data_IF_695436752879
#
_entry.id   IF_695436752879
#
_cell.length_a   1.000
_cell.length_b   1.000
_cell.length_c   1.000
_cell.angle_alpha   90.00
_cell.angle_beta   90.00
_cell.angle_gamma   90.00
#
_symmetry.space_group_name_H-M   'P 1'
#
loop_
_entity.id
_entity.type
_entity.pdbx_description
1 polymer ?
#
# COMPACT_ATOMS: atom_id res chain seq x y z
N UNK A 1 -12.10 19.27 -3.69
CA UNK A 1 -11.11 17.69 -4.00
C UNK A 1 -10.64 17.73 -2.77
N UNK A 2 -10.01 16.90 -1.70
CA UNK A 2 -9.36 16.56 -0.74
C UNK A 2 -7.98 16.04 -1.48
N UNK A 3 -7.35 16.88 -1.19
CA UNK A 3 -5.63 16.58 -1.74
C UNK A 3 -4.93 15.61 -0.58
N UNK A 4 -4.37 14.56 -0.77
CA UNK A 4 -3.86 13.33 -0.13
C UNK A 4 -2.35 13.62 -0.37
N UNK A 5 -1.64 13.79 0.31
CA UNK A 5 -0.20 13.01 -0.04
C UNK A 5 0.70 12.03 -0.14
N UNK A 6 0.38 10.86 0.59
CA UNK A 6 0.75 9.77 0.39
C UNK A 6 0.01 8.79 1.00
N UNK A 7 0.37 7.33 0.57
CA UNK A 7 -0.14 6.66 1.39
C UNK A 7 0.87 6.26 3.19
N UNK A 8 0.52 6.41 4.39
CA UNK A 8 1.32 7.10 5.15
C UNK A 8 1.36 5.68 5.57
N UNK A 9 0.50 4.80 5.74
CA UNK A 9 0.15 3.69 6.59
C UNK A 9 -0.39 2.30 6.28
N UNK A 10 -0.62 1.40 6.11
CA UNK A 10 -1.38 0.05 6.27
C UNK A 10 -1.68 -0.26 7.33
N UNK A 11 -3.01 -1.19 8.03
CA UNK A 11 -3.26 -1.49 8.67
C UNK A 11 -3.90 -3.41 8.24
N UNK A 12 -3.00 -4.39 8.91
CA UNK A 12 -3.26 -5.54 8.45
C UNK A 12 -3.76 -6.30 9.93
N UNK A 13 -4.42 -7.40 9.38
CA UNK A 13 -4.77 -8.51 10.69
C UNK A 13 -4.45 -10.19 10.48
N UNK A 14 -4.11 -10.71 11.23
CA UNK A 14 -3.18 -12.36 11.61
C UNK A 14 -3.86 -12.41 12.52
N UNK A 15 -3.77 -13.95 12.84
CA UNK A 15 -4.49 -14.92 13.95
C UNK A 15 -2.91 -15.18 14.44
N UNK A 16 -1.84 -14.92 14.48
CA UNK A 16 -0.47 -15.05 15.42
C UNK A 16 0.29 -13.99 14.81
N UNK A 17 0.94 -12.72 15.54
CA UNK A 17 1.71 -11.81 15.70
C UNK A 17 2.92 -11.99 15.35
N UNK A 18 3.41 -13.53 16.09
CA UNK A 18 4.35 -13.71 15.61
C UNK A 18 5.09 -13.98 14.63
N UNK A 19 4.35 -14.33 13.58
CA UNK A 19 4.55 -14.59 12.34
C UNK A 19 4.38 -13.20 11.26
N UNK A 20 4.36 -11.95 11.21
CA UNK A 20 4.54 -11.12 11.53
C UNK A 20 5.80 -10.52 11.51
N UNK A 21 6.13 -10.47 13.24
CA UNK A 21 7.47 -10.18 13.94
C UNK A 21 8.48 -10.91 13.02
N UNK A 22 8.41 -12.18 12.60
CA UNK A 22 9.52 -13.03 11.97
C UNK A 22 9.65 -12.59 10.23
N UNK A 23 7.98 -12.37 10.09
CA UNK A 23 8.13 -11.88 8.40
C UNK A 23 9.23 -10.13 8.45
N UNK A 24 8.90 -9.26 9.69
CA UNK A 24 9.38 -8.17 9.13
C UNK A 24 10.90 -8.31 9.64
N UNK A 25 11.27 -8.88 10.47
CA UNK A 25 12.66 -8.54 11.23
C UNK A 25 13.42 -9.43 10.27
N UNK A 26 12.83 -10.21 10.14
CA UNK A 26 13.97 -11.92 9.28
C UNK A 26 14.16 -11.38 7.40
N UNK A 27 13.01 -10.98 7.18
CA UNK A 27 13.05 -11.46 5.66
C UNK A 27 12.68 -9.57 4.86
N UNK A 28 11.87 -8.55 5.46
CA UNK A 28 11.49 -7.52 5.15
C UNK A 28 13.16 -6.50 5.18
N UNK A 29 13.53 -6.71 6.65
CA UNK A 29 15.05 -5.98 7.43
C UNK A 29 14.10 -4.83 8.39
N UNK A 30 13.25 -4.43 8.73
CA UNK A 30 12.04 -3.80 9.10
C UNK A 30 12.04 -3.89 11.13
N UNK A 31 12.35 -3.31 11.33
CA UNK A 31 12.30 -3.60 13.23
C UNK A 31 11.19 -3.45 13.50
N UNK A 32 10.27 -4.24 14.83
CA UNK A 32 9.28 -4.24 14.98
C UNK A 32 9.20 -4.32 16.40
N UNK A 33 7.74 -3.40 16.97
CA UNK A 33 7.74 -2.78 18.23
C UNK A 33 6.44 -3.38 18.28
N UNK A 34 5.91 -3.12 19.94
CA UNK A 34 4.78 -3.40 20.42
C UNK A 34 3.45 -1.94 20.03
N UNK A 35 2.49 -2.18 19.44
CA UNK A 35 1.80 -0.77 19.52
C UNK A 35 0.80 -1.03 20.57
N UNK A 36 0.10 0.46 20.79
CA UNK A 36 -0.73 0.40 21.67
C UNK A 36 -2.19 -0.37 21.67
N UNK A 37 -3.03 -0.92 22.46
CA UNK A 37 -3.56 -1.60 22.38
C UNK A 37 -3.93 -3.15 22.06
N UNK A 38 -2.31 -3.01 21.59
CA UNK A 38 -1.95 -4.45 21.47
C UNK A 38 -1.37 -4.73 19.87
N UNK A 39 -1.23 -5.58 19.31
CA UNK A 39 -0.69 -5.34 18.06
C UNK A 39 0.98 -5.23 17.46
N UNK A 40 1.19 -4.67 16.71
CA UNK A 40 2.69 -4.88 16.29
C UNK A 40 2.59 -3.46 15.23
N UNK A 41 4.51 -2.66 15.49
CA UNK A 41 4.17 -1.70 14.63
C UNK A 41 5.01 -2.25 14.07
N UNK A 42 5.48 -1.99 12.89
CA UNK A 42 6.68 -2.13 11.86
C UNK A 42 7.19 -0.61 11.07
N UNK A 43 8.41 -0.39 11.35
CA UNK A 43 9.09 0.56 10.81
C UNK A 43 10.03 0.66 9.78
N UNK A 44 9.85 1.62 8.89
CA UNK A 44 10.34 1.90 7.55
C UNK A 44 11.55 3.40 7.75
N UNK A 45 11.07 4.25 8.38
CA UNK A 45 11.76 5.74 8.52
C UNK A 45 11.82 6.01 10.09
N UNK A 46 11.53 7.14 10.38
CA UNK A 46 11.36 8.09 11.54
C UNK A 46 10.05 7.91 12.12
N UNK A 47 8.92 7.53 11.19
CA UNK A 47 8.12 7.00 12.11
C UNK A 47 7.71 6.12 12.71
N UNK A 48 7.25 6.35 13.49
CA UNK A 48 7.32 4.17 14.54
C UNK A 48 6.54 3.75 13.76
N UNK A 49 5.58 3.88 13.28
CA UNK A 49 5.55 2.44 12.04
C UNK A 49 5.09 3.10 10.37
N UNK A 50 4.88 1.83 9.66
CA UNK A 50 4.69 2.49 8.49
C UNK A 50 3.59 0.77 7.93
N UNK A 51 3.33 -0.42 9.07
CA UNK A 51 2.01 -0.71 8.68
C UNK A 51 2.24 -1.56 10.19
N UNK A 52 0.58 -1.24 10.39
CA UNK A 52 0.05 -1.44 11.89
C UNK A 52 -0.60 -3.14 12.12
N UNK A 53 0.20 -3.92 12.39
CA UNK A 53 -0.18 -5.71 12.57
C UNK A 53 -1.01 -5.78 13.69
N UNK A 54 -2.34 -6.28 13.65
CA UNK A 54 -2.94 -6.50 14.89
C UNK A 54 -4.04 -7.59 14.66
N UNK A 55 -3.56 -8.48 16.02
CA UNK A 55 -4.39 -9.78 16.18
C UNK A 55 -5.89 -9.73 15.84
N UNK A 56 -6.44 -10.89 15.02
CA UNK A 56 -7.67 -11.21 15.04
C UNK A 56 -7.97 -12.79 14.13
N UNK A 57 -8.93 -13.36 13.93
CA UNK A 57 -9.43 -14.59 13.66
C UNK A 57 -9.19 -14.61 11.98
N UNK A 58 -9.06 -13.17 11.25
CA UNK A 58 -8.93 -13.38 9.63
C UNK A 58 -7.49 -12.92 9.64
N UNK A 59 -6.92 -14.04 8.44
CA UNK A 59 -5.64 -12.80 8.17
C UNK A 59 -5.84 -12.41 6.77
N UNK A 60 -6.17 -10.97 6.47
CA UNK A 60 -6.33 -9.79 5.85
C UNK A 60 -5.49 -8.22 5.72
N UNK A 61 -5.82 -7.50 4.67
CA UNK A 61 -5.52 -6.34 5.23
C UNK A 61 -7.03 -5.30 5.24
N UNK A 62 -7.25 -4.45 6.13
CA UNK A 62 -7.97 -3.84 7.15
C UNK A 62 -8.25 -2.43 6.36
N UNK A 63 -6.99 -1.71 6.60
CA UNK A 63 -7.39 -0.40 5.90
C UNK A 63 -5.75 0.55 5.09
N UNK A 64 -6.45 1.22 4.62
CA UNK A 64 -5.44 2.43 3.73
C UNK A 64 -5.01 3.66 4.62
N UNK A 65 -4.06 4.26 4.98
CA UNK A 65 -4.17 5.07 5.78
C UNK A 65 -3.69 6.54 5.15
N UNK A 66 -4.22 7.58 4.52
CA UNK A 66 -3.87 8.40 3.77
C UNK A 66 -3.64 9.67 4.33
N UNK A 67 -2.14 10.36 3.86
CA UNK A 67 -1.99 11.53 4.96
C UNK A 67 -2.32 12.78 4.14
N UNK A 68 -3.02 13.29 4.79
CA UNK A 68 -3.08 15.37 4.57
C UNK A 68 -2.38 15.85 5.60
N UNK A 69 -1.96 17.54 5.10
CA UNK A 69 -1.23 18.33 5.06
C UNK A 69 -0.92 18.72 6.69
N UNK A 70 -2.17 19.18 6.59
CA UNK A 70 -2.47 19.88 8.28
C UNK A 70 -3.48 19.48 9.09
N UNK A 71 -3.92 20.13 9.87
CA UNK A 71 -5.40 20.42 10.77
C UNK A 71 -6.38 21.05 9.53
N UNK A 72 -5.73 22.24 9.36
CA UNK A 72 -6.67 22.91 8.00
C UNK A 72 -7.06 21.84 6.84
N UNK A 73 -6.15 21.11 6.22
CA UNK A 73 -6.31 20.03 4.91
C UNK A 73 -7.39 18.66 5.73
N UNK A 74 -7.49 19.02 7.07
CA UNK A 74 -8.16 17.52 7.70
C UNK A 74 -9.63 17.85 7.81
N UNK A 75 -9.96 19.67 7.65
CA UNK A 75 -11.10 19.80 8.12
C UNK A 75 -11.78 20.16 6.53
N UNK A 76 -10.94 20.91 5.64
CA UNK A 76 -11.31 20.67 4.16
C UNK A 76 -12.02 19.73 4.01
N UNK A 77 -11.08 18.27 3.98
CA UNK A 77 -11.31 16.88 3.93
C UNK A 77 -12.85 16.40 4.10
N UNK A 78 -13.26 17.03 5.86
CA UNK A 78 -14.60 16.96 6.37
C UNK A 78 -15.26 17.56 5.37
N UNK A 79 -15.62 18.74 5.08
CA UNK A 79 -16.22 19.71 4.26
C UNK A 79 -16.88 18.91 3.44
N UNK A 80 -15.37 18.61 2.30
CA UNK A 80 -15.66 17.71 0.84
C UNK A 80 -16.19 16.55 1.03
N UNK A 81 -16.56 15.51 2.21
CA UNK A 81 -17.20 14.42 2.55
C UNK A 81 -18.68 15.03 2.87
N UNK A 82 -18.77 16.09 3.52
CA UNK A 82 -20.37 16.97 4.03
C UNK A 82 -20.98 17.15 2.52
N UNK A 83 -20.50 18.17 2.01
CA UNK A 83 -21.00 18.69 0.76
C UNK A 83 -20.91 17.06 -0.54
N UNK A 84 -20.41 16.51 -0.47
CA UNK A 84 -21.24 15.10 -1.17
C UNK A 84 -21.60 14.24 -0.50
N UNK A 85 -22.37 14.35 0.74
CA UNK A 85 -23.17 13.26 1.28
C UNK A 85 -22.34 11.96 1.30
N UNK A 86 -21.01 12.04 1.29
CA UNK A 86 -20.08 10.30 2.04
C UNK A 86 -20.13 10.32 3.15
N UNK A 87 -20.52 9.56 3.78
CA UNK A 87 -20.90 8.70 5.05
C UNK A 87 -19.24 8.89 5.35
N UNK A 88 -18.77 9.76 7.11
CA UNK A 88 -17.81 8.91 7.43
C UNK A 88 -17.92 9.34 8.83
N UNK A 89 -16.88 8.22 9.39
CA UNK A 89 -16.89 7.95 10.83
C UNK A 89 -15.61 8.20 11.49
N UNK A 90 -15.45 9.44 12.38
CA UNK A 90 -14.51 10.07 13.16
C UNK A 90 -13.62 9.24 14.27
N UNK A 91 -12.78 8.80 14.13
CA UNK A 91 -12.00 7.78 14.91
C UNK A 91 -11.92 8.46 16.07
N UNK A 92 -12.12 6.98 16.89
CA UNK A 92 -11.90 6.96 18.34
C UNK A 92 -11.06 7.11 19.10
N UNK A 93 -10.59 7.71 20.46
CA UNK A 93 -9.23 7.93 21.08
C UNK A 93 -8.52 6.95 21.05
N UNK A 94 -8.78 5.32 21.01
CA UNK A 94 -8.34 4.63 20.68
C UNK A 94 -7.48 4.43 19.15
N UNK A 95 -8.14 4.69 18.60
CA UNK A 95 -7.85 4.41 17.10
C UNK A 95 -7.05 5.70 16.84
N UNK A 96 -7.56 6.77 17.48
CA UNK A 96 -6.07 8.00 17.02
C UNK A 96 -5.02 7.55 17.52
N UNK A 97 -5.09 7.07 18.52
CA UNK A 97 -3.85 6.80 19.54
C UNK A 97 -2.98 5.56 18.91
N UNK A 98 -3.68 4.80 18.58
CA UNK A 98 -3.22 3.33 18.15
C UNK A 98 -2.29 3.84 16.70
N UNK A 99 -3.28 4.93 15.64
CA UNK A 99 -2.53 4.98 14.33
C UNK A 99 -1.22 6.50 14.35
N UNK A 100 -1.49 6.70 15.82
CA UNK A 100 -0.30 7.63 16.20
C UNK A 100 -0.71 9.17 15.71
N UNK A 101 -1.73 9.62 15.33
CA UNK A 101 -2.06 10.57 14.53
C UNK A 101 -2.69 11.46 15.54
N UNK A 102 -3.28 12.90 14.97
CA UNK A 102 -4.27 13.87 16.10
C UNK A 102 -4.95 13.73 15.52
N UNK A 103 -5.76 13.34 14.38
CA UNK A 103 -7.09 13.03 14.23
C UNK A 103 -6.99 12.02 13.01
N UNK A 104 -8.25 11.32 12.98
CA UNK A 104 -8.59 9.90 11.96
C UNK A 104 -9.92 10.54 11.32
N UNK A 105 -10.38 10.19 9.99
CA UNK A 105 -11.60 10.25 9.64
C UNK A 105 -11.87 8.86 8.57
N UNK A 106 -12.50 7.82 8.55
CA UNK A 106 -13.04 6.89 8.36
C UNK A 106 -14.28 6.72 7.26
N UNK A 107 -13.30 6.56 5.35
CA UNK A 107 -14.33 6.24 4.93
C UNK A 107 -14.32 4.74 4.09
N UNK A 108 -15.79 4.19 3.50
CA UNK A 108 -15.56 3.16 2.98
C UNK A 108 -16.10 3.25 1.54
N UNK A 109 -14.87 2.98 0.51
CA UNK A 109 -15.75 3.27 -0.33
C UNK A 109 -16.36 1.88 -1.28
N UNK A 110 -17.33 2.38 -2.80
CA UNK A 110 -17.93 1.56 -2.68
C UNK A 110 -18.01 -0.34 -3.39
N UNK A 111 -16.40 -0.45 -3.11
CA UNK A 111 -16.15 -1.78 -3.50
C UNK A 111 -15.74 -2.32 -1.15
N UNK A 112 -16.11 -1.58 -0.62
CA UNK A 112 -15.95 -2.16 0.71
C UNK A 112 -14.39 -1.74 1.55
N UNK A 113 -13.25 -0.67 0.49
CA UNK A 113 -12.81 -0.41 0.66
C UNK A 113 -12.23 -0.01 1.84
N UNK A 114 -11.59 -0.20 3.15
CA UNK A 114 -11.44 1.18 4.27
C UNK A 114 -10.51 2.46 3.66
N UNK A 115 -10.88 3.27 3.96
CA UNK A 115 -9.73 4.43 3.72
C UNK A 115 -9.75 5.28 5.00
N UNK A 116 -8.99 6.05 5.99
CA UNK A 116 -8.39 6.19 6.96
C UNK A 116 -7.61 7.50 6.65
N UNK A 117 -8.66 9.08 6.41
CA UNK A 117 -7.71 9.99 6.12
C UNK A 117 -7.01 10.70 7.66
N UNK A 118 -5.60 10.98 7.84
CA UNK A 118 -5.41 11.08 8.74
C UNK A 118 -4.45 12.30 8.57
N UNK A 119 -4.07 13.14 9.82
CA UNK A 119 -2.90 14.18 9.80
C UNK A 119 -2.41 14.11 11.29
N UNK A 120 -1.16 14.65 11.27
CA UNK A 120 -0.45 15.29 12.34
C UNK A 120 0.23 14.02 13.20
N UNK A 121 1.08 13.49 12.38
CA UNK A 121 1.62 11.92 12.99
C UNK A 121 3.02 12.14 14.11
N UNK A 122 2.99 11.56 14.75
CA UNK A 122 3.44 11.78 16.24
C UNK A 122 5.00 11.17 15.75
N UNK A 123 5.67 11.68 15.99
CA UNK A 123 7.47 10.89 16.13
C UNK A 123 8.09 10.09 17.46
N UNK A 124 8.28 9.01 16.95
CA UNK A 124 8.66 8.49 18.42
C UNK A 124 10.46 8.88 18.84
N UNK A 125 10.96 9.99 17.86
CA UNK A 125 12.32 9.84 17.68
C UNK A 125 13.03 9.36 17.72
N UNK A 126 13.15 7.91 17.56
CA UNK A 126 14.10 6.76 16.78
C UNK A 126 14.21 6.79 15.53
N UNK A 127 15.64 6.78 15.19
CA UNK A 127 15.69 6.52 13.93
C UNK A 127 15.95 4.84 13.60
N UNK A 128 15.63 5.28 11.98
CA UNK A 128 15.46 3.58 11.38
C UNK A 128 16.81 2.99 11.52
N UNK A 129 16.83 1.98 12.21
CA UNK A 129 17.58 0.67 12.31
C UNK A 129 17.27 -0.69 12.18
N UNK A 130 17.99 -1.22 10.55
CA UNK A 130 17.18 -2.09 10.29
C UNK A 130 17.93 -3.48 10.64
N UNK A 131 16.47 -5.14 11.32
CA UNK A 131 17.60 -5.77 11.85
C UNK A 131 18.64 -6.50 10.72
N UNK A 132 18.35 -5.89 9.57
CA UNK A 132 19.06 -7.19 8.15
C UNK A 132 20.06 -6.20 7.49
N UNK A 133 20.27 -5.24 8.32
CA UNK A 133 21.34 -3.75 7.56
C UNK A 133 20.91 -3.51 6.19
N UNK A 134 19.37 -3.40 5.89
CA UNK A 134 18.97 -2.47 4.89
C UNK A 134 18.79 -1.22 5.15
N UNK A 135 19.85 -0.24 4.31
CA UNK A 135 19.99 1.22 4.86
C UNK A 135 19.06 2.10 5.21
N UNK A 136 17.75 2.29 3.74
CA UNK A 136 16.77 2.75 4.22
C UNK A 136 15.66 2.36 3.04
N UNK A 137 14.29 2.35 3.31
CA UNK A 137 13.71 2.62 2.40
C UNK A 137 13.00 4.09 1.80
N UNK A 138 12.42 3.90 1.06
CA UNK A 138 12.05 5.08 -0.15
C UNK A 138 10.64 5.63 0.65
N UNK A 139 10.95 6.44 1.12
CA UNK A 139 9.22 6.71 2.16
C UNK A 139 9.24 8.50 2.06
N UNK A 140 9.35 9.71 3.31
CA UNK A 140 9.21 10.66 3.33
C UNK A 140 7.83 10.70 2.14
N UNK A 141 8.40 12.00 1.59
CA UNK A 141 7.46 12.64 0.48
C UNK A 141 6.93 11.78 -0.14
N UNK A 142 7.48 10.31 -0.17
CA UNK A 142 6.64 8.94 -1.83
C UNK A 142 5.92 8.44 -0.52
N UNK A 143 6.07 8.89 0.33
CA UNK A 143 4.57 8.13 1.45
C UNK A 143 5.46 6.51 1.60
N UNK A 144 4.50 5.28 2.00
CA UNK A 144 4.75 4.17 2.27
C UNK A 144 5.39 3.31 1.03
N UNK A 145 4.87 3.41 0.23
CA UNK A 145 4.90 3.03 -1.29
C UNK A 145 3.64 2.82 -1.75
N UNK A 146 2.70 1.87 -2.16
CA UNK A 146 1.44 1.59 -2.41
C UNK A 146 0.76 0.79 -2.19
N UNK A 147 -0.39 0.83 -3.24
CA UNK A 147 -1.92 -0.79 -2.50
C UNK A 147 -2.21 -0.66 -3.48
N UNK A 148 -2.55 -2.10 -4.29
CA UNK A 148 -3.23 -2.36 -5.06
C UNK A 148 -4.73 -3.15 -4.19
N UNK A 149 -6.06 -2.53 -4.71
CA UNK A 149 -7.10 -2.87 -4.01
C UNK A 149 -7.96 -3.53 -4.61
N UNK A 150 -8.84 -4.40 -4.30
CA UNK A 150 -10.02 -4.77 -5.01
C UNK A 150 -11.01 -4.28 -5.22
N UNK A 151 -11.65 -3.74 -6.50
CA UNK A 151 -12.71 -2.94 -7.33
C UNK A 151 -13.75 -4.07 -7.85
N UNK A 152 -14.62 -4.71 -6.87
CA UNK A 152 -15.42 -5.53 -8.28
C UNK A 152 -16.96 -4.37 -8.02
N UNK A 153 -17.12 -3.14 -7.45
CA UNK A 153 -17.78 -2.09 -8.14
C UNK A 153 -16.86 -1.38 -8.65
N UNK A 154 -16.02 -1.21 -9.72
CA UNK A 154 -15.48 -0.63 -10.78
C UNK A 154 -15.26 0.95 -11.18
N UNK A 155 -16.37 1.30 -11.48
CA UNK A 155 -16.99 2.22 -11.87
C UNK A 155 -16.80 3.35 -11.05
N UNK A 156 -17.55 3.11 -10.46
CA UNK A 156 -18.14 3.67 -8.63
C UNK A 156 -16.80 4.21 -8.09
N UNK A 157 -16.24 3.00 -7.84
CA UNK A 157 -14.85 2.73 -6.76
C UNK A 157 -13.86 4.24 -7.20
N UNK A 158 -13.88 3.80 -9.00
CA UNK A 158 -12.98 4.59 -9.20
C UNK A 158 -13.70 6.37 -9.32
N UNK A 159 -14.72 6.14 -9.46
CA UNK A 159 -14.90 7.49 -9.61
C UNK A 159 -14.82 8.53 -7.99
N UNK A 160 -15.22 7.45 -6.92
CA UNK A 160 -15.31 7.89 -5.44
C UNK A 160 -13.67 7.89 -5.51
N UNK A 161 -12.92 7.61 -5.76
CA UNK A 161 -11.65 8.20 -5.56
C UNK A 161 -10.74 8.95 -6.42
N UNK A 162 -11.17 9.40 -7.45
CA UNK A 162 -11.23 10.50 -8.05
C UNK A 162 -12.02 11.62 -7.51
N UNK A 163 -13.28 11.32 -7.77
CA UNK A 163 -13.95 12.88 -7.36
C UNK A 163 -13.87 12.95 -5.76
N UNK A 164 -14.06 12.18 -5.25
CA UNK A 164 -13.67 12.67 -3.41
C UNK A 164 -12.59 12.30 -3.07
N UNK A 165 -11.82 11.79 -2.90
CA UNK A 165 -10.62 11.35 -2.51
C UNK A 165 -9.61 12.04 -3.11
N UNK A 166 -9.74 12.69 -4.99
CA UNK A 166 -9.06 13.09 -5.21
C UNK A 166 -7.95 12.74 -5.68
N UNK A 167 -7.40 11.58 -5.76
CA UNK A 167 -6.65 10.74 -6.70
C UNK A 167 -6.66 10.93 -8.36
N UNK A 168 -5.89 11.03 -9.09
CA UNK A 168 -5.47 11.26 -10.68
C UNK A 168 -5.26 10.14 -11.16
N UNK A 169 -5.38 9.50 -12.32
CA UNK A 169 -5.12 8.75 -13.00
C UNK A 169 -3.65 8.97 -13.99
N UNK A 170 -2.78 7.57 -12.91
CA UNK A 170 -1.45 8.04 -13.76
C UNK A 170 -1.53 7.25 -15.49
N UNK A 171 -1.63 5.89 -15.02
CA UNK A 171 -2.20 4.61 -16.42
C UNK A 171 -3.17 3.19 -16.00
N UNK A 172 -3.55 2.98 -17.02
CA UNK A 172 -4.29 1.77 -17.37
C UNK A 172 -3.83 0.33 -18.20
N UNK A 173 -4.42 -0.61 -17.19
CA UNK A 173 -4.03 -1.72 -17.72
C UNK A 173 -5.25 -2.34 -18.23
N UNK A 174 -5.19 -3.21 -19.48
CA UNK A 174 -6.87 -3.91 -19.83
C UNK A 174 -6.16 -5.59 -19.06
N UNK A 175 -6.60 -6.50 -18.37
CA UNK A 175 -5.48 -7.75 -18.85
C UNK A 175 -6.80 -8.86 -19.02
N UNK A 176 -6.32 -9.07 -20.22
CA UNK A 176 -7.07 -10.72 -20.62
C UNK A 176 -6.46 -11.70 -20.30
N UNK A 177 -7.23 -12.74 -19.33
CA UNK A 177 -6.53 -13.93 -19.14
C UNK A 177 -6.28 -14.75 -20.21
N UNK A 178 -7.31 -14.59 -21.44
CA UNK A 178 -7.32 -15.42 -22.63
C UNK A 178 -7.81 -14.78 -23.60
N UNK A 179 -7.89 -14.68 -24.57
CA UNK A 179 -8.66 -13.90 -26.26
C UNK A 179 -9.92 -13.90 -25.70
N UNK A 180 -10.90 -14.93 -25.53
CA UNK A 180 -12.18 -14.60 -24.85
C UNK A 180 -12.68 -14.30 -23.71
N UNK A 181 -12.06 -14.11 -23.07
CA UNK A 181 -11.98 -13.70 -21.67
C UNK A 181 -12.57 -12.26 -21.58
N UNK A 182 -13.49 -11.56 -20.36
CA UNK A 182 -13.75 -10.24 -20.51
C UNK A 182 -12.27 -9.53 -20.07
N UNK A 183 -11.86 -8.50 -20.55
CA UNK A 183 -10.78 -7.99 -19.80
C UNK A 183 -10.90 -7.52 -18.51
N UNK A 184 -10.12 -7.29 -17.59
CA UNK A 184 -9.72 -7.14 -15.93
C UNK A 184 -9.31 -5.91 -16.14
N UNK A 185 -9.83 -4.56 -15.33
CA UNK A 185 -9.63 -3.17 -15.60
C UNK A 185 -8.50 -2.94 -14.42
N UNK A 186 -6.67 -2.58 -14.36
CA UNK A 186 -6.28 -2.33 -13.16
C UNK A 186 -5.75 -1.01 -13.47
N UNK A 187 -6.07 0.57 -13.07
CA UNK A 187 -6.20 1.62 -12.73
C UNK A 187 -5.15 2.08 -11.93
N UNK A 188 -4.07 3.12 -12.23
CA UNK A 188 -3.21 2.99 -11.68
C UNK A 188 -3.50 4.27 -11.15
N UNK A 189 -3.54 5.29 -9.81
CA UNK A 189 -3.86 6.46 -9.67
C UNK A 189 -2.60 7.19 -8.78
N UNK A 190 -2.04 8.31 -8.95
CA UNK A 190 -1.40 9.02 -7.65
C UNK A 190 -1.92 10.06 -6.87
N UNK A 191 -1.64 10.69 -5.88
CA UNK A 191 -1.89 11.68 -5.18
C UNK A 191 -0.96 12.64 -4.92
N UNK A 192 -0.61 13.68 -4.41
CA UNK A 192 0.60 15.16 -4.79
C UNK A 192 1.70 14.70 -3.60
N UNK A 193 1.93 13.39 -4.89
CA UNK A 193 3.41 13.40 -4.72
C UNK A 193 4.20 13.01 -5.83
N UNK A 194 5.38 12.46 -6.26
CA UNK A 194 6.25 12.20 -7.37
C UNK A 194 5.72 10.50 -7.68
N UNK A 195 5.32 9.68 -6.81
CA UNK A 195 5.67 8.42 -6.96
C UNK A 195 4.23 7.94 -8.44
N UNK A 196 4.82 7.07 -9.08
CA UNK A 196 4.05 6.69 -9.90
C UNK A 196 2.37 6.43 -10.00
N UNK A 197 2.79 5.76 -8.88
CA UNK A 197 1.01 5.45 -8.10
C UNK A 197 1.15 5.02 -6.49
N UNK A 198 0.05 5.70 -6.08
CA UNK A 198 -0.03 5.24 -4.46
C UNK A 198 -1.31 4.38 -3.78
N UNK A 199 -1.96 4.39 -5.30
CA UNK A 199 -2.97 3.62 -5.25
C UNK A 199 -3.20 3.03 -6.70
N UNK A 200 -3.67 1.76 -6.44
CA UNK A 200 -4.48 0.95 -7.95
C UNK A 200 -5.72 0.20 -7.22
N UNK A 201 -6.80 0.33 -8.49
CA UNK A 201 -7.58 -0.43 -8.48
C UNK A 201 -7.61 -1.93 -9.34
N UNK A 202 -8.23 -3.16 -9.30
CA UNK A 202 -8.13 -4.17 -9.97
C UNK A 202 -9.80 -4.94 -9.90
N UNK A 203 -10.37 -5.14 -10.71
CA UNK A 203 -11.57 -5.34 -11.10
C UNK A 203 -11.84 -6.66 -10.97
N UNK A 204 -11.62 -6.97 -9.85
CA UNK A 204 -12.09 -8.20 -9.19
C UNK A 204 -11.73 -8.23 -7.53
N UNK A 205 -12.76 -9.40 -6.68
CA UNK A 205 -12.72 -9.28 -4.94
C UNK A 205 -11.28 -10.20 -4.98
N UNK A 206 -10.82 -9.97 -3.77
CA UNK A 206 -9.51 -10.28 -3.51
C UNK A 206 -10.35 -10.91 -1.62
N UNK A 207 -10.11 -12.13 -1.99
CA UNK A 207 -10.25 -12.24 -0.35
C UNK A 207 -9.71 -11.86 0.80
N UNK A 208 -8.26 -11.68 0.82
CA UNK A 208 -7.64 -10.71 1.66
C UNK A 208 -7.57 -9.15 2.02
N UNK A 209 -8.37 -9.31 1.01
CA UNK A 209 -9.23 -7.28 1.42
C UNK A 209 -7.82 -6.48 0.17
N UNK A 210 -6.86 -7.52 -0.14
CA UNK A 210 -5.38 -6.16 -0.64
C UNK A 210 -5.10 -7.53 -1.63
N UNK A 211 -4.65 -6.76 -3.40
CA UNK A 211 -4.13 -7.86 -3.93
C UNK A 211 -2.39 -7.60 -3.46
N UNK A 212 -2.09 -6.48 -3.26
CA UNK A 212 -0.61 -6.44 -3.09
C UNK A 212 -0.47 -4.93 -2.41
N UNK A 213 0.48 -4.62 -1.11
CA UNK A 213 0.87 -3.85 -1.33
C UNK A 213 2.41 -3.36 -1.25
N UNK A 214 3.01 -2.37 -1.44
CA UNK A 214 4.30 -2.39 -2.34
C UNK A 214 5.33 -1.47 -1.47
N UNK A 215 6.95 -1.79 -1.21
CA UNK A 215 7.93 -1.10 -0.50
C UNK A 215 8.95 -1.11 -1.29
N UNK A 216 9.52 0.28 -1.49
CA UNK A 216 10.96 0.38 -2.42
C UNK A 216 12.15 0.81 -1.34
N UNK A 217 13.36 -0.03 -1.81
CA UNK A 217 14.24 0.22 -0.95
C UNK A 217 15.25 1.28 -2.16
N UNK A 218 16.54 1.40 -1.97
CA UNK A 218 17.08 2.20 -2.18
C UNK A 218 18.20 1.65 -3.52
N UNK A 219 18.27 0.67 -3.49
CA UNK A 219 18.87 0.31 -4.52
C UNK A 219 18.58 -1.11 -4.82
N UNK A 220 19.20 -1.91 -6.25
CA UNK A 220 18.67 -3.06 -6.84
C UNK A 220 19.29 -4.26 -5.54
N UNK A 221 20.95 -4.20 -4.88
CA UNK A 221 21.53 -4.95 -4.17
C UNK A 221 20.41 -5.34 -3.24
N UNK A 222 19.80 -4.50 -2.55
CA UNK A 222 18.79 -4.63 -1.23
C UNK A 222 17.25 -5.69 -1.55
N UNK A 223 17.26 -5.58 -3.32
CA UNK A 223 16.09 -5.96 -3.80
C UNK A 223 16.62 -7.64 -3.72
N UNK A 224 17.73 -8.09 -4.08
CA UNK A 224 18.09 -9.62 -4.38
C UNK A 224 18.70 -9.80 -2.79
N UNK A 225 19.09 -9.26 -2.04
CA UNK A 225 19.12 -9.79 -0.44
C UNK A 225 17.84 -9.92 0.33
N UNK A 226 16.70 -8.93 0.02
CA UNK A 226 15.55 -9.68 0.19
C UNK A 226 15.09 -10.48 -0.30
N UNK A 227 15.14 -10.80 -1.34
CA UNK A 227 14.86 -12.00 -2.27
C UNK A 227 15.97 -13.32 -1.33
N UNK A 228 16.97 -13.27 -1.25
CA UNK A 228 17.46 -14.52 -0.31
C UNK A 228 17.14 -14.53 0.54
N UNK A 229 16.79 -13.66 1.73
CA UNK A 229 16.59 -13.57 2.85
C UNK A 229 15.01 -14.39 3.11
N UNK A 230 14.05 -14.12 2.27
CA UNK A 230 12.45 -14.64 1.56
C UNK A 230 12.68 -16.19 1.48
N UNK A 231 13.81 -17.00 0.54
CA UNK A 231 13.82 -17.97 0.08
C UNK A 231 14.52 -18.64 1.48
N UNK A 232 15.84 -18.27 2.16
CA UNK A 232 16.09 -18.53 3.30
C UNK A 232 14.73 -19.12 4.72
N UNK A 233 13.60 -17.81 4.49
CA UNK A 233 13.25 -18.16 5.50
C UNK A 233 11.69 -19.03 5.05
N UNK A 234 12.19 -19.98 3.84
CA UNK A 234 10.67 -20.31 3.16
C UNK A 234 9.31 -19.28 3.08
N UNK A 235 9.64 -18.05 2.78
CA UNK A 235 8.02 -17.34 2.57
C UNK A 235 8.09 -17.51 1.16
N UNK A 236 6.63 -17.81 0.65
CA UNK A 236 6.16 -18.32 -0.38
C UNK A 236 6.37 -17.03 -1.46
N UNK A 237 7.13 -17.22 -2.35
CA UNK A 237 7.43 -16.46 -4.00
C UNK A 237 5.56 -16.09 -4.62
N UNK A 238 5.60 -15.11 -4.57
CA UNK A 238 3.98 -15.14 -5.39
C UNK A 238 4.36 -14.53 -7.02
N UNK A 239 5.37 -13.68 -7.46
CA UNK A 239 5.85 -13.89 -8.82
C UNK A 239 6.96 -13.39 -8.64
N UNK A 240 7.59 -13.80 -9.71
CA UNK A 240 9.71 -13.99 -9.60
C UNK A 240 9.67 -12.45 -10.04
N UNK A 241 11.28 -12.35 -9.89
CA UNK A 241 11.89 -11.36 -9.61
C UNK A 241 11.67 -11.18 -12.03
N UNK A 242 11.45 -9.25 -11.73
CA UNK A 242 10.79 -8.75 -13.07
C UNK A 242 10.60 -7.13 -12.81
N UNK A 243 11.07 -6.97 -13.95
CA UNK A 243 10.51 -5.24 -14.07
C UNK A 243 9.63 -4.58 -15.17
N UNK A 244 8.27 -3.65 -14.10
CA UNK A 244 7.19 -3.20 -14.78
C UNK A 244 7.52 -2.51 -15.94
N UNK A 245 6.52 -1.97 -16.70
CA UNK A 245 6.55 -1.33 -18.07
C UNK A 245 6.12 0.15 -17.41
N UNK A 246 4.83 0.15 -16.85
CA UNK A 246 4.63 1.63 -15.80
C UNK A 246 5.67 2.06 -15.15
N UNK A 247 5.55 1.61 -14.27
CA UNK A 247 6.82 2.88 -13.10
C UNK A 247 7.87 2.09 -12.79
N UNK A 248 8.32 1.02 -14.05
CA UNK A 248 9.73 0.87 -13.81
C UNK A 248 10.10 0.24 -12.87
N UNK A 249 9.36 0.10 -11.90
CA UNK A 249 9.54 -1.11 -10.93
C UNK A 249 10.51 -2.18 -10.83
N UNK A 250 11.63 -2.59 -10.49
CA UNK A 250 12.65 -4.00 -10.46
C UNK A 250 11.88 -4.28 -9.06
N UNK A 251 11.30 -5.61 -9.60
CA UNK A 251 10.47 -6.03 -7.79
C UNK A 251 10.38 -7.57 -7.95
N UNK A 252 10.08 -8.08 -6.70
CA UNK A 252 9.26 -9.56 -6.83
C UNK A 252 8.21 -9.95 -5.82
N UNK A 253 7.54 -10.31 -6.01
CA UNK A 253 6.08 -10.91 -4.76
C UNK A 253 6.31 -11.67 -4.00
N UNK A 254 6.07 -11.41 -2.77
CA UNK A 254 6.15 -12.71 -1.92
C UNK A 254 4.42 -12.48 -0.79
N UNK A 255 4.29 -13.72 -0.26
CA UNK A 255 3.08 -13.37 0.54
C UNK A 255 3.41 -13.26 1.78
N UNK A 256 2.29 -12.72 2.16
CA UNK A 256 2.11 -11.81 3.90
C UNK A 256 2.00 -12.63 4.75
N UNK A 257 2.19 -13.05 6.12
CA UNK A 257 1.40 -13.87 7.13
C UNK A 257 -0.21 -13.23 7.23
N UNK A 258 -0.92 -12.03 6.39
CA UNK A 258 -1.94 -11.80 6.39
C UNK A 258 -2.72 -12.28 4.82
N UNK A 259 -1.83 -13.00 4.32
CA UNK A 259 -2.70 -13.38 3.16
C UNK A 259 -2.93 -12.69 1.71
N UNK A 260 -2.40 -11.57 2.09
CA UNK A 260 -1.85 -10.69 0.66
C UNK A 260 -0.74 -10.67 0.39
N UNK A 261 -0.13 -10.24 -0.69
CA UNK A 261 1.20 -10.43 -1.79
C UNK A 261 1.63 -8.82 -1.13
N UNK A 262 3.35 -8.90 -1.01
CA UNK A 262 4.04 -7.77 -0.95
C UNK A 262 5.17 -7.92 -1.97
N UNK A 263 4.84 -6.75 -2.71
CA UNK A 263 5.76 -6.61 -3.87
C UNK A 263 7.46 -5.20 -2.99
N UNK A 264 8.38 -6.05 -3.34
CA UNK A 264 9.65 -5.51 -2.33
C UNK A 264 10.50 -5.05 -3.69
N UNK A 265 10.38 -3.90 -4.27
CA UNK A 265 10.93 -3.33 -5.61
C UNK A 265 11.90 -2.04 -5.34
N UNK A 266 12.33 -1.63 -5.95
CA UNK A 266 13.47 -0.75 -6.48
C UNK A 266 13.43 -0.27 -7.48
N UNK A 267 13.34 1.57 -7.65
CA UNK A 267 13.91 2.27 -8.92
C UNK A 267 12.40 2.12 -9.59
N UNK A 268 11.48 2.47 -8.51
CA UNK A 268 10.41 3.27 -9.26
C UNK A 268 10.66 4.66 -10.01
N UNK A 269 9.49 4.75 -10.91
CA UNK A 269 9.35 6.02 -11.70
C UNK A 269 9.24 7.32 -10.42
N UNK A 270 9.42 8.15 -10.74
CA UNK A 270 9.19 9.57 -9.92
C UNK A 270 8.99 10.73 -11.13
N UNK A 271 7.70 10.72 -11.12
CA UNK A 271 7.27 11.53 -12.24
C UNK A 271 6.85 13.29 -12.32
N UNK A 272 7.03 13.76 -12.88
CA UNK A 272 6.31 15.47 -13.18
C UNK A 272 4.61 15.91 -13.79
N UNK A 273 3.75 15.51 -13.03
CA UNK A 273 2.63 15.37 -13.32
C UNK A 273 2.35 16.37 -14.75
N UNK A 274 2.62 17.70 -14.94
CA UNK A 274 2.34 18.28 -15.70
C UNK A 274 3.16 18.10 -16.90
N UNK A 275 4.09 17.09 -17.19
CA UNK A 275 4.40 16.47 -18.16
C UNK A 275 4.05 15.17 -18.81
N UNK A 276 3.30 14.16 -17.73
CA UNK A 276 3.36 12.69 -18.03
C UNK A 276 1.51 13.05 -18.93
N UNK A 277 1.50 11.58 -19.51
CA UNK A 277 0.54 11.26 -20.23
C UNK A 277 -0.06 9.79 -19.71
N UNK A 278 -1.68 9.92 -19.14
CA UNK A 278 -1.86 8.95 -19.19
C UNK A 278 -1.91 7.39 -20.44
N UNK A 279 -1.41 6.30 -20.14
CA UNK A 279 -0.76 5.42 -21.28
C UNK A 279 -1.90 4.37 -20.86
N UNK A 280 -2.45 3.82 -21.93
CA UNK A 280 -2.86 2.10 -21.61
C UNK A 280 -1.66 0.95 -22.26
N UNK A 281 -1.31 0.01 -20.99
CA UNK A 281 -0.46 -0.86 -21.09
C UNK A 281 -0.89 -2.22 -22.02
N UNK A 282 -0.32 -3.30 -22.78
CA UNK A 282 -0.66 -4.39 -22.99
C UNK A 282 0.00 -4.85 -22.61
N UNK A 283 0.97 -5.23 -21.71
CA UNK A 283 1.57 -5.84 -20.81
C UNK A 283 2.10 -5.62 -19.51
N UNK A 284 2.09 -6.53 -18.35
CA UNK A 284 2.49 -5.90 -16.99
C UNK A 284 4.32 -5.70 -16.93
N UNK A 285 4.99 -6.22 -18.02
CA UNK A 285 6.61 -6.49 -17.61
C UNK A 285 7.44 -6.20 -18.80
N UNK A 286 7.97 -5.48 -19.01
CA UNK A 286 9.11 -5.40 -19.61
C UNK A 286 9.99 -6.96 -19.90
N UNK A 287 10.06 -7.34 -18.39
CA UNK A 287 10.70 -8.62 -18.59
C UNK A 287 10.60 -9.23 -16.93
N UNK A 288 10.50 -10.56 -17.11
CA UNK A 288 10.44 -11.36 -15.72
C UNK A 288 8.66 -11.52 -15.17
N UNK A 289 8.49 -11.42 -14.13
CA UNK A 289 7.17 -11.42 -13.28
C UNK A 289 6.35 -12.31 -13.92
N UNK A 290 7.20 -13.50 -13.51
CA UNK A 290 6.12 -14.91 -13.43
C UNK A 290 5.23 -14.65 -12.65
N UNK A 291 4.20 -14.80 -12.44
CA UNK A 291 2.96 -14.94 -11.65
C UNK A 291 2.53 -16.28 -11.47
N UNK A 292 2.83 -17.42 -12.39
CA UNK A 292 2.32 -18.59 -12.13
C UNK A 292 2.86 -19.49 -10.40
N UNK A 293 3.92 -18.84 -10.67
CA UNK A 293 4.90 -19.70 -9.23
C UNK A 293 3.80 -19.64 -8.29
N UNK A 294 3.18 -18.35 -8.12
CA UNK A 294 2.32 -18.35 -6.78
C UNK A 294 1.00 -19.33 -6.53
N UNK A 295 0.65 -19.90 -8.40
CA UNK A 295 -0.67 -20.87 -8.01
C UNK A 295 -0.44 -21.91 -7.88
N UNK A 296 1.29 -22.51 -7.81
CA UNK A 296 1.32 -24.19 -7.83
C UNK A 296 1.27 -24.29 -6.30
N UNK A 297 0.58 -23.91 -5.19
CA UNK A 297 0.52 -24.02 -3.87
C UNK A 297 -0.90 -24.53 -3.52
#
# INVERSE_FOLDING_TARGET
>A
MIEILGLSYFVAQVGNLSDWRRYAEDVLGMPVSSAPQGGLYVKMDERPFRMLIVEGDERRYLASGWELASAAAFGHALQVLEARAVTYVLGSAEEIEQRGVQALAVVIDPSGNRHELCWGHRSDCQPFVSPQGVPRFVTGDMGLGHTVLPAPNFDETLAFARDVLGFRLSDIFNFRPSPDAPAVRIHFLHCANARHHSLAFAEYPVASGCVHAMVEVDSMTEVGRAHDRMLAQGTPLSATLGQHLNDRMTSFYMQTPSGFDLEYGFGGLQLDWTAHSVLEFTRVSIWGHDFSVGRQQ
#
